data_IF_940869373177
#
_entry.id   IF_940869373177
#
_cell.length_a   1.000
_cell.length_b   1.000
_cell.length_c   1.000
_cell.angle_alpha   90.00
_cell.angle_beta   90.00
_cell.angle_gamma   90.00
#
_symmetry.space_group_name_H-M   'P 1'
#
loop_
_entity.id
_entity.type
_entity.pdbx_description
1 polymer ?
#
# COMPACT_ATOMS: atom_id res chain seq x y z
N UNK A 1 22.94 -70.80 50.30
CA UNK A 1 23.41 -72.30 50.40
C UNK A 1 23.08 -72.84 48.66
N UNK A 2 23.91 -72.55 47.81
CA UNK A 2 24.57 -73.33 46.54
C UNK A 2 23.52 -72.34 45.41
N UNK A 3 24.04 -72.65 43.91
CA UNK A 3 25.13 -73.05 43.33
C UNK A 3 24.74 -72.28 41.59
N UNK A 4 26.54 -72.30 41.47
CA UNK A 4 26.76 -72.37 39.84
C UNK A 4 26.17 -71.71 39.07
N UNK A 5 26.34 -71.81 37.81
CA UNK A 5 27.98 -71.55 36.99
C UNK A 5 27.93 -70.53 35.84
N UNK A 6 29.00 -70.44 35.61
CA UNK A 6 29.78 -69.69 33.90
C UNK A 6 29.22 -69.80 33.07
N UNK A 7 28.80 -68.83 32.00
CA UNK A 7 29.22 -69.17 30.76
C UNK A 7 30.21 -68.25 30.10
N UNK A 8 30.93 -68.21 30.03
CA UNK A 8 32.09 -67.56 28.95
C UNK A 8 31.50 -67.41 27.37
N UNK A 9 31.57 -66.26 26.94
CA UNK A 9 32.07 -65.91 25.15
C UNK A 9 32.80 -64.60 25.15
N UNK A 10 33.71 -65.38 24.52
CA UNK A 10 35.16 -64.38 23.79
C UNK A 10 34.86 -63.89 22.64
N UNK A 11 34.42 -62.84 22.55
CA UNK A 11 34.69 -62.01 20.71
C UNK A 11 35.17 -61.69 20.28
N UNK A 12 36.47 -61.43 19.60
CA UNK A 12 37.59 -60.67 19.13
C UNK A 12 36.52 -58.94 18.45
N UNK A 13 37.25 -58.31 18.80
CA UNK A 13 36.85 -56.81 18.62
C UNK A 13 37.68 -56.63 17.91
N UNK A 14 37.05 -56.20 16.47
CA UNK A 14 38.04 -55.78 15.15
C UNK A 14 37.63 -54.15 14.55
N UNK A 15 38.10 -53.73 15.52
CA UNK A 15 38.36 -52.01 15.29
C UNK A 15 38.55 -51.81 14.14
N UNK A 16 36.86 -51.47 13.16
CA UNK A 16 37.24 -50.61 11.81
C UNK A 16 37.05 -49.35 12.03
N UNK A 17 37.80 -48.78 11.94
CA UNK A 17 37.84 -47.25 11.81
C UNK A 17 37.00 -46.65 10.72
N UNK A 18 36.02 -46.44 10.35
CA UNK A 18 35.25 -45.62 9.28
C UNK A 18 35.60 -44.55 9.52
N UNK A 19 36.15 -43.81 8.92
CA UNK A 19 36.48 -42.69 8.35
C UNK A 19 35.46 -42.06 7.95
N UNK A 20 34.31 -41.55 8.59
CA UNK A 20 32.57 -41.14 8.36
C UNK A 20 33.46 -39.40 7.66
N UNK A 21 33.79 -39.27 6.64
CA UNK A 21 33.26 -38.24 6.16
C UNK A 21 32.32 -37.15 6.26
N UNK A 22 31.92 -36.43 6.82
CA UNK A 22 31.05 -35.08 7.58
C UNK A 22 30.84 -34.43 6.19
N UNK A 23 29.64 -35.00 5.23
CA UNK A 23 28.97 -34.05 4.39
C UNK A 23 28.21 -33.33 5.38
N UNK A 24 29.41 -31.89 4.95
CA UNK A 24 28.70 -30.48 5.24
C UNK A 24 27.09 -30.98 5.08
N UNK A 25 26.22 -30.49 6.23
CA UNK A 25 24.82 -30.33 5.88
C UNK A 25 24.68 -29.14 5.33
N UNK A 26 24.44 -29.01 4.44
CA UNK A 26 24.05 -27.72 4.08
C UNK A 26 22.14 -27.46 4.52
N UNK A 27 21.98 -26.71 5.58
CA UNK A 27 20.95 -26.42 6.87
C UNK A 27 20.08 -25.29 5.48
N UNK A 28 19.61 -25.83 4.67
CA UNK A 28 18.42 -25.00 3.98
C UNK A 28 17.26 -25.13 5.03
N UNK A 29 17.52 -23.75 5.62
CA UNK A 29 16.67 -23.03 6.95
C UNK A 29 15.86 -22.41 5.66
N UNK A 30 14.60 -23.03 5.88
CA UNK A 30 13.34 -22.50 5.21
C UNK A 30 13.18 -21.17 6.01
N UNK A 31 13.91 -19.96 6.10
CA UNK A 31 13.23 -19.11 6.53
C UNK A 31 12.05 -18.38 6.24
N UNK A 32 10.92 -18.99 7.17
CA UNK A 32 9.09 -18.62 6.24
C UNK A 32 9.68 -17.02 7.14
N UNK A 33 9.56 -15.94 6.18
CA UNK A 33 9.00 -15.06 5.93
C UNK A 33 8.25 -15.07 5.93
N UNK A 34 7.01 -14.40 7.29
CA UNK A 34 5.72 -14.57 6.46
C UNK A 34 5.51 -13.40 6.04
N UNK A 35 4.75 -13.19 4.83
CA UNK A 35 4.75 -12.41 3.70
C UNK A 35 3.77 -11.24 4.12
N UNK A 36 4.48 -9.71 4.32
CA UNK A 36 3.37 -8.47 4.74
C UNK A 36 2.61 -9.17 3.94
N UNK A 37 1.07 -9.21 3.92
CA UNK A 37 -0.20 -8.83 3.51
C UNK A 37 -0.22 -7.24 2.77
N UNK A 38 0.88 -7.71 1.55
CA UNK A 38 0.59 -6.55 1.20
C UNK A 38 -0.75 -6.26 0.29
N UNK A 39 -1.84 -6.16 1.36
CA UNK A 39 -3.27 -6.10 1.18
C UNK A 39 -3.77 -5.41 2.32
N UNK A 40 -4.10 -3.97 1.69
CA UNK A 40 -4.60 -3.05 2.76
C UNK A 40 -5.59 -3.61 3.94
N UNK A 41 -5.02 -3.60 5.07
CA UNK A 41 -5.93 -4.28 6.18
C UNK A 41 -7.63 -3.78 6.41
N UNK A 42 -7.98 -3.08 5.67
CA UNK A 42 -9.48 -2.10 6.00
C UNK A 42 -10.04 -2.99 5.57
N UNK A 43 -10.51 -4.56 5.98
CA UNK A 43 -11.68 -5.70 6.17
C UNK A 43 -11.99 -6.27 5.00
N UNK A 44 -11.64 -7.34 4.22
CA UNK A 44 -12.15 -8.18 3.18
C UNK A 44 -11.07 -9.30 3.01
N UNK A 45 -11.49 -10.33 3.85
CA UNK A 45 -10.87 -11.71 3.65
C UNK A 45 -11.59 -12.32 2.27
N UNK A 46 -11.13 -11.44 1.40
CA UNK A 46 -11.82 -11.82 -0.12
C UNK A 46 -10.28 -12.70 -1.00
N UNK A 47 -10.35 -14.20 -1.17
CA UNK A 47 -9.59 -14.65 -1.64
C UNK A 47 -9.07 -13.73 -2.97
N UNK A 48 -7.90 -13.52 -2.94
CA UNK A 48 -6.88 -13.11 -4.12
C UNK A 48 -6.08 -14.41 -4.30
N UNK A 49 -5.73 -14.44 -5.45
CA UNK A 49 -5.11 -15.80 -6.25
C UNK A 49 -3.86 -15.79 -5.92
N UNK A 50 -3.57 -17.09 -4.95
CA UNK A 50 -2.16 -16.15 -4.58
C UNK A 50 -1.75 -15.86 -3.10
N UNK A 51 -1.10 -16.18 -1.91
CA UNK A 51 -0.80 -15.37 -0.73
C UNK A 51 0.74 -14.61 -1.64
N UNK A 52 0.55 -13.40 -1.53
CA UNK A 52 1.50 -12.52 -2.85
C UNK A 52 3.34 -12.77 -1.52
N UNK A 53 3.73 -13.74 -2.17
CA UNK A 53 5.02 -13.44 -1.26
C UNK A 53 5.81 -12.62 -1.09
N UNK A 54 6.12 -12.06 -0.46
CA UNK A 54 7.22 -10.26 -0.97
C UNK A 54 7.83 -10.90 0.30
N UNK A 55 9.08 -10.12 -0.21
CA UNK A 55 10.37 -10.09 0.48
C UNK A 55 11.15 -8.53 0.17
N UNK A 56 11.97 -8.26 0.91
CA UNK A 56 12.94 -7.01 0.37
C UNK A 56 12.21 -5.37 0.47
N UNK A 57 11.17 -5.56 1.02
CA UNK A 57 10.60 -4.09 1.59
C UNK A 57 9.33 -3.59 0.98
N UNK A 58 7.97 -3.95 0.19
CA UNK A 58 7.67 -5.27 -0.03
C UNK A 58 8.31 -5.48 -1.74
N UNK A 59 9.05 -6.28 -2.14
CA UNK A 59 8.78 -6.58 -3.45
C UNK A 59 7.87 -8.14 -4.09
N UNK A 60 7.13 -7.86 -4.41
CA UNK A 60 6.38 -9.35 -4.70
C UNK A 60 7.43 -10.29 -5.82
N UNK A 61 8.08 -11.46 -4.96
CA UNK A 61 8.93 -12.41 -5.52
C UNK A 61 8.70 -12.99 -7.02
N UNK A 62 7.49 -12.64 -7.34
CA UNK A 62 7.09 -13.13 -8.84
C UNK A 62 6.96 -12.24 -9.65
N UNK A 63 6.33 -10.98 -9.64
CA UNK A 63 6.02 -9.87 -10.50
C UNK A 63 8.05 -8.84 -10.43
N UNK A 64 8.27 -8.73 -9.57
CA UNK A 64 9.24 -7.86 -8.83
C UNK A 64 9.00 -6.34 -9.14
N UNK A 65 7.57 -6.27 -8.30
CA UNK A 65 6.43 -5.27 -8.00
C UNK A 65 7.68 -5.05 -7.01
N UNK A 66 8.39 -3.74 -6.63
CA UNK A 66 8.45 -2.57 -5.45
C UNK A 66 7.40 -2.02 -5.00
N UNK A 67 6.82 -2.52 -3.87
CA UNK A 67 5.22 -1.71 -2.96
C UNK A 67 5.86 -0.99 -2.37
N UNK A 68 5.52 0.12 -1.71
CA UNK A 68 6.10 0.96 -0.32
C UNK A 68 4.53 1.72 0.22
N UNK A 69 3.63 1.39 1.65
CA UNK A 69 3.34 1.98 2.49
C UNK A 69 3.59 3.07 3.25
N UNK A 70 3.27 4.09 3.90
CA UNK A 70 3.60 5.09 4.67
C UNK A 70 2.37 5.53 5.03
N UNK A 71 2.18 5.82 6.44
CA UNK A 71 1.54 6.02 7.32
C UNK A 71 1.59 7.24 7.70
N UNK A 72 1.04 8.30 6.92
CA UNK A 72 1.21 9.52 7.78
C UNK A 72 0.23 10.48 8.62
N UNK A 73 -0.99 10.00 8.53
CA UNK A 73 -2.00 10.64 9.58
C UNK A 73 -2.73 9.44 10.06
N UNK A 74 -3.57 8.87 11.07
CA UNK A 74 -4.48 7.87 11.99
C UNK A 74 -5.55 8.65 12.88
N UNK A 75 -6.58 8.78 12.08
CA UNK A 75 -7.36 10.08 13.26
C UNK A 75 -7.58 9.47 14.74
N UNK A 76 -7.13 10.24 15.34
CA UNK A 76 -7.03 9.84 16.91
C UNK A 76 -7.94 8.50 17.37
N UNK A 77 -9.13 8.88 18.01
CA UNK A 77 -10.05 8.12 18.03
C UNK A 77 -10.26 6.73 17.42
N UNK A 78 -10.39 5.46 17.67
CA UNK A 78 -10.05 4.17 17.26
C UNK A 78 -10.91 4.68 16.24
N UNK A 79 -12.65 4.84 15.70
CA UNK A 79 -13.59 5.11 15.23
C UNK A 79 -13.62 6.35 13.86
N UNK A 80 -12.80 6.97 13.78
CA UNK A 80 -12.70 8.12 13.90
C UNK A 80 -12.82 8.47 11.80
N UNK A 81 -12.55 6.83 11.28
CA UNK A 81 -12.68 6.93 10.07
C UNK A 81 -11.42 7.78 9.52
N UNK A 82 -10.87 8.89 9.54
CA UNK A 82 -9.74 9.81 9.32
C UNK A 82 -8.38 9.27 8.79
N UNK A 83 -7.65 8.70 7.86
CA UNK A 83 -6.79 8.64 7.70
C UNK A 83 -5.54 9.11 6.28
N UNK A 84 -4.39 9.13 6.63
CA UNK A 84 -3.94 9.31 5.11
C UNK A 84 -2.78 8.55 5.15
N UNK A 85 -2.64 7.21 4.47
CA UNK A 85 -1.68 6.62 3.59
C UNK A 85 -1.38 6.63 2.85
N UNK A 86 -0.18 6.61 1.96
CA UNK A 86 0.39 6.48 0.83
C UNK A 86 1.01 5.59 -0.11
N UNK A 87 0.56 4.95 -1.15
CA UNK A 87 1.05 3.97 -1.59
C UNK A 87 1.55 3.91 -3.05
N UNK A 88 3.02 3.13 -2.98
CA UNK A 88 4.23 3.26 -3.86
C UNK A 88 3.91 2.41 -4.97
N UNK A 89 3.86 2.18 -6.08
CA UNK A 89 3.92 1.00 -7.11
C UNK A 89 4.97 0.75 -7.87
N UNK A 90 5.85 0.20 -8.27
CA UNK A 90 6.74 0.33 -9.57
C UNK A 90 6.35 -0.03 -11.10
N UNK A 91 5.35 -0.68 -10.82
CA UNK A 91 4.67 -1.18 -12.01
C UNK A 91 3.80 -0.75 -12.06
N UNK A 92 3.16 0.38 -11.53
CA UNK A 92 2.18 1.22 -11.99
C UNK A 92 2.34 2.51 -11.81
N UNK A 93 3.20 3.09 -12.69
CA UNK A 93 3.65 4.66 -12.88
C UNK A 93 2.61 5.85 -13.61
N UNK A 94 1.32 5.58 -12.24
CA UNK A 94 0.15 6.41 -12.59
C UNK A 94 0.82 7.93 -13.01
N UNK A 95 0.36 9.07 -13.39
CA UNK A 95 0.62 10.23 -12.69
C UNK A 95 -0.53 10.55 -11.86
N UNK A 96 -0.57 11.06 -11.14
CA UNK A 96 -1.58 11.35 -9.57
C UNK A 96 -0.96 12.91 -9.10
N UNK A 97 -1.37 13.39 -8.41
CA UNK A 97 -1.24 15.09 -7.83
C UNK A 97 -0.14 14.81 -6.39
N UNK A 98 -0.23 13.75 -6.04
CA UNK A 98 0.87 13.19 -4.83
C UNK A 98 2.05 13.04 -5.73
N UNK A 99 2.24 12.81 -6.67
CA UNK A 99 3.61 12.34 -7.51
C UNK A 99 3.59 11.35 -8.41
N UNK A 100 4.02 10.80 -9.09
CA UNK A 100 4.05 9.57 -10.68
C UNK A 100 4.89 8.34 -9.74
N UNK A 101 3.59 7.64 -9.74
CA UNK A 101 3.93 6.41 -9.37
C UNK A 101 3.21 6.34 -8.04
N UNK A 102 2.58 7.38 -6.82
CA UNK A 102 2.09 7.34 -6.07
C UNK A 102 0.52 7.79 -5.69
N UNK A 103 -0.09 6.99 -4.96
CA UNK A 103 -1.55 7.15 -4.73
C UNK A 103 -2.13 7.59 -2.90
N UNK A 104 -3.09 8.00 -2.75
CA UNK A 104 -3.33 7.69 -1.42
C UNK A 104 -4.78 7.19 -0.85
N UNK A 105 -4.84 7.13 0.29
CA UNK A 105 -5.89 6.31 1.10
C UNK A 105 -7.41 7.22 -0.11
N UNK A 106 -7.61 8.16 0.13
CA UNK A 106 -8.62 8.97 -0.81
C UNK A 106 -8.78 9.22 -2.23
N UNK A 107 -8.03 8.41 -2.75
CA UNK A 107 -7.51 8.62 -4.76
C UNK A 107 -8.54 7.20 -5.26
N UNK A 108 -8.93 6.56 -4.34
CA UNK A 108 -9.71 5.12 -5.47
C UNK A 108 -10.60 5.90 -6.08
N UNK A 109 -10.89 5.49 -7.49
CA UNK A 109 -11.32 5.43 -8.38
C UNK A 109 -12.01 4.23 -8.93
N UNK A 110 -13.66 4.64 -9.26
CA UNK A 110 -14.38 3.45 -9.94
C UNK A 110 -14.20 3.95 -11.83
N UNK A 111 -13.96 2.93 -12.61
CA UNK A 111 -13.62 2.91 -13.95
C UNK A 111 -15.33 2.27 -14.29
N UNK A 112 -15.70 3.42 -14.97
CA UNK A 112 -17.14 3.04 -15.83
C UNK A 112 -16.67 2.44 -17.87
N UNK A 113 -15.93 3.05 -17.78
CA UNK A 113 -15.09 2.87 -18.97
C UNK A 113 -15.44 1.08 -19.49
N UNK A 114 -16.16 0.65 -20.88
CA UNK A 114 -16.72 -0.67 -21.06
C UNK A 114 -18.00 -1.39 -20.58
N UNK A 115 -17.69 -2.41 -21.03
CA UNK A 115 -19.03 -3.33 -20.46
C UNK A 115 -19.11 -3.77 -19.10
N UNK A 116 -17.41 -3.83 -18.69
CA UNK A 116 -17.15 -3.96 -17.01
C UNK A 116 -16.90 -2.77 -16.13
N UNK A 117 -17.85 -2.75 -15.15
CA UNK A 117 -17.08 -1.59 -14.41
C UNK A 117 -15.55 -2.01 -13.45
N UNK A 118 -14.90 -1.35 -13.28
CA UNK A 118 -13.85 -1.88 -12.04
C UNK A 118 -13.36 -0.66 -11.50
N UNK A 119 -13.14 -1.17 -10.78
CA UNK A 119 -12.60 -0.07 -9.09
C UNK A 119 -10.55 -0.36 -8.93
N UNK A 120 -10.12 1.26 -9.13
CA UNK A 120 -8.55 1.13 -8.71
C UNK A 120 -9.04 1.33 -7.52
N UNK A 121 -8.21 0.79 -6.62
CA UNK A 121 -7.93 1.42 -4.94
C UNK A 121 -7.04 2.03 -4.92
N UNK A 122 -6.52 2.54 -3.42
CA UNK A 122 -5.42 3.25 -3.11
C UNK A 122 -4.57 2.27 -3.04
N UNK A 123 -4.17 1.51 -3.08
CA UNK A 123 -2.87 0.76 -3.53
C UNK A 123 -2.34 0.18 -4.79
N UNK A 124 -3.69 0.85 -5.66
CA UNK A 124 -3.27 0.23 -7.34
C UNK A 124 -3.70 -1.28 -7.33
N UNK A 125 -4.35 -1.48 -6.83
CA UNK A 125 -5.32 -2.95 -6.51
C UNK A 125 -6.15 -2.94 -7.76
N UNK A 126 -6.69 -3.47 -8.53
CA UNK A 126 -7.57 -3.09 -9.53
C UNK A 126 -8.49 -4.30 -9.30
N UNK A 127 -10.15 -3.92 -9.14
CA UNK A 127 -11.07 -4.83 -8.89
C UNK A 127 -11.57 -5.08 -10.49
N UNK A 128 -12.29 -5.97 -10.53
CA UNK A 128 -13.28 -6.14 -11.70
C UNK A 128 -14.69 -6.67 -11.25
N UNK A 129 -16.04 -6.16 -11.97
CA UNK A 129 -16.98 -6.60 -11.52
C UNK A 129 -17.45 -7.27 -13.30
N UNK A 130 -18.75 -8.17 -12.65
CA UNK A 130 -19.44 -9.08 -13.95
C UNK A 130 -20.07 -7.49 -14.85
N UNK A 131 -20.72 -8.03 -16.24
CA UNK A 131 -21.00 -7.32 -17.27
C UNK A 131 -21.79 -6.37 -16.88
N UNK A 132 -22.21 -5.33 -16.87
CA UNK A 132 -23.21 -4.01 -16.37
C UNK A 132 -24.70 -4.78 -16.99
N UNK A 133 -25.46 -5.24 -16.10
CA UNK A 133 -26.61 -5.25 -16.34
C UNK A 133 -27.78 -4.76 -15.53
N UNK A 134 -27.90 -3.68 -15.97
CA UNK A 134 -29.19 -3.01 -14.93
C UNK A 134 -28.00 -1.67 -13.97
N UNK A 135 -28.51 -2.03 -13.22
CA UNK A 135 -28.62 -0.80 -11.68
C UNK A 135 -27.74 -1.67 -10.33
N UNK A 136 -27.83 -2.75 -10.76
CA UNK A 136 -27.07 -3.90 -9.46
C UNK A 136 -25.92 -4.62 -10.19
N UNK A 137 -24.97 -4.59 -9.79
CA UNK A 137 -23.62 -4.91 -10.95
C UNK A 137 -22.94 -6.16 -9.65
N UNK A 138 -22.74 -7.05 -9.11
CA UNK A 138 -21.88 -8.31 -8.45
C UNK A 138 -20.67 -8.09 -9.17
N UNK A 139 -19.47 -8.45 -8.07
CA UNK A 139 -18.30 -9.06 -8.46
C UNK A 139 -18.49 -10.43 -8.76
N UNK A 140 -17.36 -11.13 -9.53
CA UNK A 140 -17.47 -12.49 -9.13
C UNK A 140 -17.46 -13.18 -7.76
N UNK A 141 -18.61 -14.12 -7.96
CA UNK A 141 -18.77 -14.73 -6.86
C UNK A 141 -19.05 -13.98 -5.28
N UNK A 142 -19.37 -12.78 -5.20
CA UNK A 142 -19.05 -11.95 -3.95
C UNK A 142 -17.66 -11.36 -3.64
N UNK A 143 -17.03 -11.63 -4.60
CA UNK A 143 -15.64 -12.07 -3.94
C UNK A 143 -15.37 -10.60 -3.38
N UNK A 144 -16.63 -9.18 -4.09
CA UNK A 144 -15.66 -7.87 -3.86
C UNK A 144 -17.02 -7.22 -3.48
N UNK A 145 -18.22 -7.96 -3.40
CA UNK A 145 -19.50 -7.12 -3.34
C UNK A 145 -20.16 -7.07 -4.57
N UNK A 146 -21.38 -5.50 -4.16
CA UNK A 146 -21.92 -5.18 -5.55
C UNK A 146 -21.81 -3.54 -5.29
N UNK A 147 -21.88 -3.13 -6.65
CA UNK A 147 -22.31 -2.17 -7.19
C UNK A 147 -23.29 -1.52 -7.88
N UNK A 148 -24.12 -0.45 -7.08
CA UNK A 148 -25.33 0.21 -6.90
C UNK A 148 -25.61 1.52 -7.57
N UNK A 149 -25.76 1.92 -8.73
CA UNK A 149 -26.54 2.98 -9.19
C UNK A 149 -27.64 4.27 -8.46
N UNK A 150 -27.87 4.86 -7.76
CA UNK A 150 -28.75 5.07 -6.54
C UNK A 150 -28.89 6.88 -6.79
N UNK A 151 -29.98 7.50 -6.79
CA UNK A 151 -29.99 9.35 -6.06
C UNK A 151 -29.12 9.51 -4.51
N UNK A 152 -28.50 10.77 -4.30
CA UNK A 152 -28.02 10.96 -3.71
C UNK A 152 -28.87 11.17 -1.97
N UNK A 153 -30.42 11.67 -2.36
CA UNK A 153 -31.31 10.95 -1.53
C UNK A 153 -31.12 9.55 -0.57
N UNK A 154 -31.01 8.29 -0.94
CA UNK A 154 -30.79 7.32 -1.09
C UNK A 154 -29.35 6.72 -0.35
N UNK A 155 -28.82 7.11 -0.98
CA UNK A 155 -27.34 7.16 -0.22
C UNK A 155 -27.04 7.62 0.98
N UNK A 156 -27.96 8.95 1.31
CA UNK A 156 -28.27 9.24 2.90
C UNK A 156 -28.66 8.08 3.70
N UNK A 157 -29.57 7.53 3.23
CA UNK A 157 -29.99 6.47 4.17
C UNK A 157 -29.47 5.03 4.34
N UNK A 158 -28.17 5.19 3.50
CA UNK A 158 -27.20 4.28 3.92
C UNK A 158 -26.15 4.19 4.46
N UNK A 159 -26.25 5.63 5.11
CA UNK A 159 -25.02 5.64 5.32
C UNK A 159 -25.32 5.56 7.31
N UNK A 160 -24.33 4.50 8.03
CA UNK A 160 -25.02 4.38 9.66
C UNK A 160 -24.29 6.00 10.39
N UNK A 161 -25.46 6.60 10.73
CA UNK A 161 -24.94 7.74 11.03
C UNK A 161 -24.72 7.58 12.88
N UNK A 162 -24.80 6.75 13.30
CA UNK A 162 -25.19 6.25 14.88
C UNK A 162 -22.94 6.24 15.52
N UNK A 163 -22.65 6.01 14.36
CA UNK A 163 -21.02 6.37 14.84
C UNK A 163 -20.51 7.81 15.07
N UNK A 164 -21.24 8.67 14.51
CA UNK A 164 -20.62 9.70 15.32
C UNK A 164 -20.72 10.13 16.74
N UNK A 165 -19.02 11.01 17.18
CA UNK A 165 -19.55 11.54 18.87
C UNK A 165 -19.99 12.44 18.88
N UNK A 166 -21.06 12.87 18.31
CA UNK A 166 -21.21 14.07 18.69
C UNK A 166 -23.31 13.79 18.34
N UNK A 167 -23.89 13.55 19.21
CA UNK A 167 -25.03 13.63 19.34
C UNK A 167 -25.88 15.23 19.51
N UNK A 168 -27.56 15.66 18.98
CA UNK A 168 -27.72 14.90 17.35
C UNK A 168 -27.16 14.84 16.17
N UNK A 169 -26.98 13.95 15.37
CA UNK A 169 -26.36 13.54 13.78
C UNK A 169 -27.65 14.28 12.85
N UNK A 170 -27.23 15.09 12.69
CA UNK A 170 -28.07 15.82 11.15
C UNK A 170 -27.97 14.53 10.17
N UNK A 171 -29.06 13.77 9.58
CA UNK A 171 -29.00 13.35 8.40
C UNK A 171 -28.88 14.27 7.12
N UNK A 172 -27.76 14.90 7.27
CA UNK A 172 -27.94 16.34 5.85
C UNK A 172 -26.37 16.02 5.72
N UNK A 173 -26.54 16.14 4.03
CA UNK A 173 -24.64 16.00 3.57
C UNK A 173 -24.27 17.53 3.21
N UNK A 174 -25.56 18.60 3.33
CA UNK A 174 -25.20 19.97 3.57
C UNK A 174 -24.21 20.55 4.69
N UNK A 175 -23.87 19.50 5.39
CA UNK A 175 -23.09 19.87 6.72
C UNK A 175 -21.49 19.27 6.34
N UNK A 176 -21.38 18.71 5.38
CA UNK A 176 -20.09 18.17 4.76
C UNK A 176 -19.41 18.49 3.76
N UNK A 177 -20.44 19.18 2.51
CA UNK A 177 -20.55 19.55 1.49
C UNK A 177 -20.88 21.12 1.25
N UNK A 178 -20.15 21.94 0.83
CA UNK A 178 -20.69 23.01 -0.17
C UNK A 178 -21.79 22.82 -0.91
N UNK A 179 -22.60 23.87 -0.97
CA UNK A 179 -23.86 24.18 -1.98
C UNK A 179 -23.66 24.31 -2.95
N UNK A 180 -22.16 24.00 -3.86
CA UNK A 180 -22.05 24.33 -4.88
C UNK A 180 -21.57 23.24 -5.48
N UNK A 181 -20.73 22.02 -4.37
CA UNK A 181 -20.44 20.82 -4.98
C UNK A 181 -21.51 20.36 -4.83
N UNK A 182 -22.75 19.71 -4.05
CA UNK A 182 -24.03 19.43 -3.74
C UNK A 182 -24.17 19.38 -5.49
N UNK A 183 -24.39 20.60 -6.22
CA UNK A 183 -25.14 21.03 -6.88
C UNK A 183 -24.59 19.81 -8.10
N UNK A 184 -22.99 19.28 -7.84
CA UNK A 184 -22.57 18.96 -8.76
C UNK A 184 -22.91 16.94 -8.43
N UNK A 185 -23.56 16.86 -7.43
CA UNK A 185 -23.80 15.22 -6.87
C UNK A 185 -25.64 15.22 -7.59
N UNK A 186 -25.64 16.05 -7.85
CA UNK A 186 -27.39 15.45 -8.68
C UNK A 186 -27.79 14.79 -9.53
N UNK A 187 -26.46 14.37 -9.96
CA UNK A 187 -26.65 13.45 -10.95
C UNK A 187 -26.90 11.48 -10.25
N UNK A 188 -26.88 10.59 -10.72
CA UNK A 188 -26.93 9.16 -9.99
C UNK A 188 -25.58 9.45 -9.20
N UNK A 189 -25.45 8.62 -8.00
CA UNK A 189 -23.99 8.24 -7.83
C UNK A 189 -23.93 6.41 -7.82
N UNK A 190 -23.05 6.21 -7.31
CA UNK A 190 -22.68 4.50 -7.40
C UNK A 190 -22.02 4.24 -5.79
N UNK A 191 -22.72 3.52 -5.18
CA UNK A 191 -22.43 2.78 -3.75
C UNK A 191 -22.14 1.56 -4.24
N UNK A 192 -20.76 1.37 -3.57
CA UNK A 192 -20.01 0.30 -3.72
C UNK A 192 -19.97 -0.36 -2.49
N UNK A 193 -21.05 -1.70 -1.97
CA UNK A 193 -20.83 -1.94 -0.76
C UNK A 193 -20.24 -3.45 -0.42
N UNK A 194 -19.62 -3.64 0.01
CA UNK A 194 -18.46 -4.62 0.47
C UNK A 194 -19.24 -5.90 0.91
N UNK A 195 -18.30 -7.35 0.85
CA UNK A 195 -19.14 -8.54 2.11
C UNK A 195 -18.99 -8.22 3.16
N UNK A 196 -18.57 -6.89 3.53
CA UNK A 196 -17.91 -6.93 5.12
C UNK A 196 -19.10 -6.10 5.55
N UNK A 197 -20.10 -5.57 4.56
CA UNK A 197 -20.82 -3.75 4.32
C UNK A 197 -20.01 -2.47 4.85
N UNK A 198 -18.83 -2.30 4.73
CA UNK A 198 -18.56 -1.25 4.32
C UNK A 198 -19.11 -0.56 3.08
N UNK A 199 -19.31 0.44 3.15
CA UNK A 199 -19.51 1.09 2.00
C UNK A 199 -18.71 2.38 1.22
N UNK A 200 -18.17 2.27 0.23
CA UNK A 200 -18.10 3.12 -0.50
C UNK A 200 -19.17 3.86 -1.58
N UNK A 201 -19.24 5.62 -1.86
CA UNK A 201 -19.96 5.95 -2.37
C UNK A 201 -18.92 6.88 -3.31
N UNK A 202 -19.28 6.84 -4.77
CA UNK A 202 -18.68 7.52 -6.03
C UNK A 202 -19.10 8.17 -6.93
N UNK A 203 -19.15 9.15 -7.28
CA UNK A 203 -19.51 10.64 -8.30
C UNK A 203 -19.75 10.09 -9.35
N UNK A 204 -20.63 10.68 -10.63
CA UNK A 204 -20.57 10.27 -11.83
C UNK A 204 -19.25 10.34 -12.34
N UNK A 205 -18.43 10.45 -12.03
CA UNK A 205 -16.72 11.01 -12.43
C UNK A 205 -15.93 9.49 -11.90
N UNK A 206 -16.42 9.11 -11.34
CA UNK A 206 -16.18 7.65 -10.36
C UNK A 206 -15.33 8.18 -9.19
N UNK A 207 -15.37 9.44 -9.21
CA UNK A 207 -14.48 9.61 -7.72
C UNK A 207 -14.97 9.27 -6.19
N UNK A 208 -14.38 8.88 -5.38
CA UNK A 208 -14.65 8.59 -4.03
C UNK A 208 -15.36 9.58 -3.54
N UNK A 209 -16.11 9.96 -3.00
CA UNK A 209 -17.19 10.88 -2.37
C UNK A 209 -17.53 10.70 -0.38
N UNK A 210 -17.80 9.39 -0.62
CA UNK A 210 -17.92 9.07 1.10
C UNK A 210 -17.45 7.40 0.73
N UNK A 211 -16.90 7.32 2.35
CA UNK A 211 -16.50 6.08 2.85
C UNK A 211 -17.07 5.59 4.15
N UNK A 212 -17.31 4.61 4.68
CA UNK A 212 -17.70 4.15 5.43
C UNK A 212 -16.85 2.56 5.72
N UNK A 213 -16.22 2.73 6.77
CA UNK A 213 -15.31 0.88 7.01
C UNK A 213 -16.47 1.05 8.44
N UNK A 214 -16.86 -0.33 8.70
CA UNK A 214 -17.70 -1.29 9.66
C UNK A 214 -17.09 -0.62 10.91
N UNK A 215 -18.44 -0.24 11.77
CA UNK A 215 -17.88 0.60 13.30
C UNK A 215 -17.03 1.77 13.47
N UNK A 216 -16.70 2.48 12.02
CA UNK A 216 -16.39 4.04 11.87
C UNK A 216 -16.95 4.55 11.47
N UNK A 217 -16.88 5.92 11.96
CA UNK A 217 -17.56 6.98 11.22
C UNK A 217 -17.24 7.48 9.66
N UNK A 218 -17.91 7.69 8.93
CA UNK A 218 -18.34 8.45 7.45
C UNK A 218 -17.10 8.88 7.42
N UNK A 219 -16.75 8.74 6.20
CA UNK A 219 -15.78 10.08 5.89
C UNK A 219 -16.37 10.80 4.55
N UNK A 220 -16.44 12.14 4.40
CA UNK A 220 -17.30 12.99 3.21
C UNK A 220 -15.96 13.82 2.77
N UNK A 221 -15.66 13.57 1.59
CA UNK A 221 -15.21 13.81 0.63
C UNK A 221 -15.05 14.87 -0.60
N UNK A 222 -15.10 16.33 -0.17
CA UNK A 222 -15.27 17.23 -0.91
C UNK A 222 -14.22 17.59 -2.31
N UNK A 223 -14.68 17.84 -3.20
CA UNK A 223 -13.57 18.14 -4.84
C UNK A 223 -13.78 19.56 -5.46
N UNK A 224 -12.78 19.61 -5.83
CA UNK A 224 -12.37 20.99 -6.59
C UNK A 224 -13.50 21.02 -7.58
N UNK A 225 -13.84 21.93 -7.96
CA UNK A 225 -15.17 21.69 -8.99
C UNK A 225 -15.04 22.78 -10.38
N UNK A 226 -13.63 23.91 -10.33
CA UNK A 226 -13.53 24.58 -10.80
C UNK A 226 -12.78 24.29 -11.86
N UNK A 227 -12.41 24.84 -12.93
CA UNK A 227 -11.69 24.13 -14.30
C UNK A 227 -10.52 24.52 -14.25
N UNK A 228 -9.07 24.01 -13.66
CA UNK A 228 -7.81 23.85 -13.86
C UNK A 228 -7.01 23.21 -13.51
N UNK A 229 -5.50 22.98 -13.55
CA UNK A 229 -4.55 21.92 -12.86
C UNK A 229 -5.40 21.23 -11.72
N UNK A 230 -6.12 21.45 -10.68
CA UNK A 230 -6.69 21.24 -9.58
C UNK A 230 -7.93 20.60 -9.42
N UNK A 231 -8.87 20.41 -11.00
CA UNK A 231 -10.27 19.56 -11.00
C UNK A 231 -10.57 18.20 -10.66
N UNK A 232 -11.60 18.12 -9.80
CA UNK A 232 -11.42 16.88 -9.14
C UNK A 232 -10.43 16.91 -7.99
N UNK A 233 -9.69 17.29 -7.82
CA UNK A 233 -8.16 17.54 -6.83
C UNK A 233 -9.48 17.61 -5.37
N UNK A 234 -8.78 16.65 -4.22
CA UNK A 234 -9.32 16.71 -2.80
C UNK A 234 -9.38 18.04 -2.22
N UNK A 235 -10.35 18.84 -1.74
CA UNK A 235 -10.29 19.84 -0.84
C UNK A 235 -9.69 19.76 0.59
N UNK A 236 -11.06 18.43 0.67
CA UNK A 236 -11.57 18.74 2.00
C UNK A 236 -11.66 16.75 2.05
N UNK A 237 -11.41 16.54 3.81
CA UNK A 237 -11.86 15.02 4.06
C UNK A 237 -12.03 15.16 4.92
N UNK A 238 -13.54 15.22 5.47
CA UNK A 238 -14.02 15.27 7.29
C UNK A 238 -15.25 14.35 7.36
N UNK A 239 -15.05 13.55 8.87
CA UNK A 239 -15.78 12.78 9.26
C UNK A 239 -17.24 13.39 10.09
N UNK A 240 -18.03 12.02 10.43
CA UNK A 240 -19.02 12.85 11.07
C UNK A 240 -19.40 14.02 12.29
N UNK A 241 -17.82 13.27 12.82
CA UNK A 241 -17.52 14.69 14.47
C UNK A 241 -16.90 15.90 13.96
N UNK A 242 -17.17 16.15 12.69
CA UNK A 242 -16.38 17.43 12.32
C UNK A 242 -14.89 17.40 12.00
N UNK A 243 -13.68 16.34 12.31
CA UNK A 243 -12.66 16.74 11.93
C UNK A 243 -12.32 16.26 10.43
N UNK A 244 -11.25 17.25 10.58
CA UNK A 244 -10.97 17.52 9.05
C UNK A 244 -9.22 17.30 8.36
N UNK A 245 -9.21 16.27 7.48
CA UNK A 245 -7.93 16.72 6.88
C UNK A 245 -8.29 17.89 5.47
N UNK A 246 -7.42 18.74 5.32
CA UNK A 246 -7.64 19.84 4.78
C UNK A 246 -6.88 20.08 3.47
N UNK A 247 -6.44 20.09 2.25
CA UNK A 247 -5.85 19.38 1.20
C UNK A 247 -5.40 20.86 0.18
N UNK A 248 -3.89 20.80 0.49
CA UNK A 248 -3.44 22.38 -0.01
C UNK A 248 -2.52 21.61 -1.86
N UNK A 249 -3.03 22.39 -2.69
CA UNK A 249 -2.03 22.55 -4.01
C UNK A 249 -1.52 23.53 -4.39
N UNK A 250 -0.17 23.18 -5.17
CA UNK A 250 0.58 24.09 -5.78
C UNK A 250 0.64 23.84 -6.99
N UNK A 251 1.17 24.92 -8.28
CA UNK A 251 1.04 24.75 -9.80
C UNK A 251 2.92 24.29 -9.88
N UNK A 252 2.89 23.10 -10.50
CA UNK A 252 4.71 22.90 -10.70
C UNK A 252 4.53 22.63 -12.18
N UNK A 253 4.90 23.20 -13.22
CA UNK A 253 5.11 23.60 -14.52
C UNK A 253 3.80 23.70 -14.96
N UNK A 254 3.53 22.83 -15.94
CA UNK A 254 1.94 22.64 -16.11
C UNK A 254 0.78 22.45 -15.40
N UNK A 255 1.28 21.26 -14.74
CA UNK A 255 0.49 20.76 -13.34
C UNK A 255 0.26 21.45 -12.19
N UNK A 256 -0.66 20.60 -11.41
CA UNK A 256 -0.82 21.16 -9.60
C UNK A 256 0.60 19.89 -8.83
N UNK A 257 0.37 19.88 -7.90
CA UNK A 257 1.15 18.94 -7.11
C UNK A 257 0.07 19.20 -5.51
N UNK A 258 -0.14 18.15 -4.74
CA UNK A 258 -0.28 18.44 -3.47
C UNK A 258 1.35 19.38 -2.84
N UNK A 259 1.05 19.64 -1.98
CA UNK A 259 1.87 20.43 -1.26
C UNK A 259 1.53 20.39 0.27
N UNK A 260 1.03 20.45 0.59
CA UNK A 260 0.02 20.28 2.37
C UNK A 260 -0.96 19.73 2.54
N UNK A 261 -1.03 19.28 3.95
CA UNK A 261 -2.55 18.66 4.28
C UNK A 261 -2.46 18.60 5.52
N UNK A 262 -3.31 19.79 6.19
CA UNK A 262 -3.35 20.33 7.40
C UNK A 262 -4.34 19.25 8.17
N UNK A 263 -3.77 18.88 9.38
CA UNK A 263 -4.44 17.55 10.05
C UNK A 263 -5.00 18.13 11.14
N UNK A 264 -5.87 17.09 12.56
CA UNK A 264 -6.13 17.78 13.26
C UNK A 264 -4.44 17.80 14.51
N UNK A 265 -3.65 17.40 14.35
CA UNK A 265 -2.95 16.87 15.06
C UNK A 265 -1.49 18.14 14.54
N UNK A 266 -1.24 18.98 13.48
CA UNK A 266 -0.62 19.38 12.31
C UNK A 266 -0.13 19.03 11.29
N UNK A 267 0.27 19.78 10.58
CA UNK A 267 0.43 19.81 8.64
C UNK A 267 1.15 18.45 8.24
N UNK A 268 1.18 18.04 7.50
CA UNK A 268 1.68 17.36 6.38
C UNK A 268 2.49 17.83 5.27
N UNK A 269 3.82 18.18 5.04
CA UNK A 269 4.16 18.94 3.84
C UNK A 269 5.08 17.85 3.12
N UNK A 270 4.50 18.17 1.66
CA UNK A 270 5.00 17.46 0.57
C UNK A 270 5.51 18.34 -0.35
N UNK A 271 7.47 17.37 -0.53
CA UNK A 271 7.98 18.39 -1.31
C UNK A 271 8.38 17.04 -2.62
N UNK A 272 8.51 17.97 -3.76
CA UNK A 272 8.41 17.37 -5.07
C UNK A 272 9.42 18.25 -6.03
N UNK A 273 10.11 17.74 -6.75
CA UNK A 273 10.53 18.25 -7.92
C UNK A 273 10.12 17.87 -9.44
N UNK A 274 10.49 18.38 -10.75
CA UNK A 274 10.33 17.56 -11.94
C UNK A 274 11.58 17.06 -12.47
N UNK A 275 10.80 16.11 -12.95
CA UNK A 275 12.66 15.64 -13.69
C UNK A 275 12.83 16.39 -14.79
N UNK A 276 13.77 16.25 -15.43
CA UNK A 276 14.60 16.98 -16.62
C UNK A 276 13.89 16.51 -17.57
N UNK A 277 13.50 17.31 -18.80
CA UNK A 277 11.80 16.77 -20.04
C UNK A 277 10.76 15.73 -19.49
N UNK A 278 10.63 16.08 -18.06
CA UNK A 278 9.35 15.42 -17.51
C UNK A 278 8.13 16.59 -16.82
N UNK A 279 6.76 16.33 -17.18
CA UNK A 279 6.05 16.77 -17.16
C UNK A 279 4.88 17.35 -15.99
N UNK A 280 5.28 15.52 -15.70
CA UNK A 280 4.61 15.02 -14.11
C UNK A 280 5.79 15.07 -12.95
N UNK A 281 5.36 15.77 -11.78
CA UNK A 281 5.79 15.90 -9.92
C UNK A 281 6.42 14.42 -9.81
N UNK A 282 7.34 14.47 -9.14
CA UNK A 282 7.96 13.05 -8.40
C UNK A 282 8.01 13.93 -6.54
N UNK A 283 7.17 12.99 -6.10
CA UNK A 283 7.47 13.39 -4.22
C UNK A 283 8.78 13.46 -3.83
N UNK A 284 9.36 14.29 -3.57
CA UNK A 284 10.87 14.04 -3.27
C UNK A 284 10.53 13.62 -1.65
N UNK A 285 9.75 13.94 -0.94
CA UNK A 285 9.28 13.31 0.41
C UNK A 285 8.11 14.09 1.41
N UNK A 286 8.41 13.91 2.25
CA UNK A 286 7.14 14.42 3.71
C UNK A 286 7.99 14.69 4.49
N UNK A 287 7.34 15.95 5.19
CA UNK A 287 7.86 16.11 6.54
C UNK A 287 6.33 16.20 7.32
N UNK A 288 6.49 15.96 8.69
CA UNK A 288 5.31 15.92 9.58
C UNK A 288 5.38 16.95 10.58
N UNK A 289 4.43 17.17 11.21
CA UNK A 289 4.28 18.22 12.25
C UNK A 289 5.48 18.39 13.57
N UNK A 290 5.66 17.38 13.84
CA UNK A 290 6.98 16.64 14.62
C UNK A 290 8.05 16.57 14.01
N UNK A 291 8.15 17.12 12.88
CA UNK A 291 9.51 17.30 12.17
C UNK A 291 10.79 15.77 11.57
N UNK A 292 9.22 14.67 11.94
CA UNK A 292 9.82 13.53 11.20
C UNK A 292 9.49 13.71 9.43
N UNK A 293 10.19 12.84 9.17
CA UNK A 293 10.09 13.44 7.62
C UNK A 293 10.35 11.85 7.07
N UNK A 294 10.03 11.57 5.57
CA UNK A 294 10.98 10.72 4.54
C UNK A 294 11.44 11.05 3.40
N UNK A 295 12.78 11.00 2.99
CA UNK A 295 13.11 11.36 1.78
C UNK A 295 13.37 10.40 0.96
N UNK A 296 12.93 11.11 -0.20
CA UNK A 296 12.70 10.05 -1.41
C UNK A 296 14.07 9.93 -2.47
N UNK A 297 14.71 9.51 -3.15
CA UNK A 297 15.67 9.73 -4.46
C UNK A 297 15.43 8.82 -5.41
N UNK A 298 15.52 8.88 -6.48
CA UNK A 298 14.99 8.72 -7.76
C UNK A 298 16.03 8.25 -8.38
N UNK A 299 16.13 7.22 -9.87
CA UNK A 299 16.54 6.97 -10.75
C UNK A 299 17.12 8.59 -11.81
N UNK A 300 18.06 8.05 -12.33
CA UNK A 300 18.53 9.64 -13.29
C UNK A 300 17.67 8.45 -14.89
N UNK A 301 16.98 9.87 -15.56
CA UNK A 301 16.16 9.53 -16.37
C UNK A 301 16.98 8.77 -17.83
N UNK A 302 18.57 9.31 -17.67
CA UNK A 302 19.11 8.49 -18.51
C UNK A 302 19.56 7.35 -18.59
N UNK A 303 19.28 6.20 -17.68
CA UNK A 303 19.26 4.73 -17.47
C UNK A 303 17.90 4.92 -16.94
N UNK A 304 17.42 4.52 -16.61
CA UNK A 304 15.65 4.27 -16.04
C UNK A 304 14.15 5.73 -16.02
N UNK A 305 13.34 4.93 -15.80
CA UNK A 305 12.47 5.80 -15.93
C UNK A 305 12.85 6.60 -14.54
N UNK A 306 12.37 8.22 -14.55
CA UNK A 306 13.01 8.89 -13.63
C UNK A 306 11.59 8.82 -12.33
N UNK A 307 11.01 7.84 -12.44
CA UNK A 307 9.78 7.99 -11.91
C UNK A 307 9.87 6.42 -10.76
N UNK A 308 10.94 5.73 -10.75
CA UNK A 308 11.37 4.48 -10.22
C UNK A 308 11.74 4.83 -8.70
N UNK A 309 11.61 4.66 -7.86
CA UNK A 309 12.43 4.99 -6.27
C UNK A 309 13.34 4.32 -6.11
N UNK A 310 14.11 4.97 -5.73
CA UNK A 310 15.81 4.31 -6.00
C UNK A 310 16.02 4.29 -4.29
N UNK A 311 15.74 5.14 -3.18
CA UNK A 311 16.20 5.31 -2.08
C UNK A 311 15.06 6.12 -1.10
N UNK A 312 14.85 5.25 -0.01
CA UNK A 312 13.71 5.90 0.69
C UNK A 312 14.60 5.98 2.42
N UNK A 313 14.51 7.38 2.63
CA UNK A 313 15.40 7.50 4.00
C UNK A 313 14.02 8.24 5.16
N UNK A 314 14.21 7.30 6.31
CA UNK A 314 13.09 7.93 7.53
C UNK A 314 13.95 8.28 8.57
N UNK A 315 13.84 9.40 8.67
CA UNK A 315 14.22 10.13 10.48
C UNK A 315 12.99 10.54 11.21
N UNK A 316 13.75 10.11 12.75
CA UNK A 316 12.87 11.17 13.81
C UNK A 316 13.11 12.65 13.54
N UNK A 317 12.54 13.66 14.66
CA UNK A 317 12.30 14.65 15.01
C UNK A 317 13.56 15.06 15.06
N UNK A 318 14.37 14.61 15.57
CA UNK A 318 15.53 14.98 16.25
C UNK A 318 17.05 14.65 15.70
N UNK A 319 16.96 13.87 14.71
CA UNK A 319 18.41 13.23 14.16
C UNK A 319 18.70 12.89 12.89
N UNK A 320 19.96 13.58 12.53
CA UNK A 320 20.13 13.83 11.55
C UNK A 320 20.42 12.46 10.66
N UNK A 321 20.72 11.16 11.05
CA UNK A 321 20.72 9.94 10.44
C UNK A 321 19.37 9.47 10.57
N UNK A 322 18.83 8.94 9.14
CA UNK A 322 18.08 8.21 9.01
C UNK A 322 17.93 6.99 10.21
N UNK A 323 16.84 6.49 10.75
CA UNK A 323 16.70 5.16 11.27
C UNK A 323 16.71 3.99 10.70
N UNK A 324 15.78 4.20 9.65
CA UNK A 324 15.28 3.10 8.38
C UNK A 324 16.12 3.93 6.84
N UNK A 325 16.52 3.42 6.08
CA UNK A 325 17.84 3.62 4.79
C UNK A 325 17.63 2.65 3.84
N UNK A 326 16.75 2.45 2.95
CA UNK A 326 16.21 1.10 2.10
C UNK A 326 16.68 1.56 0.60
N UNK A 327 17.61 1.18 0.06
CA UNK A 327 18.05 1.42 -1.57
C UNK A 327 17.17 -0.08 -2.69
N UNK A 328 16.78 0.68 -3.60
CA UNK A 328 16.47 -0.22 -4.71
C UNK A 328 17.11 0.15 -5.93
N UNK A 329 17.07 -1.42 -7.00
CA UNK A 329 17.62 -1.07 -7.93
C UNK A 329 16.74 -2.01 -9.11
N UNK A 330 16.52 -1.33 -10.06
CA UNK A 330 15.39 -1.88 -10.84
C UNK A 330 15.96 -2.27 -12.49
N UNK A 331 15.47 -3.57 -12.87
CA UNK A 331 15.74 -4.27 -14.06
C UNK A 331 14.40 -3.31 -14.92
N UNK A 332 14.45 -3.72 -15.98
CA UNK A 332 13.47 -3.71 -17.36
C UNK A 332 12.08 -3.58 -16.42
N UNK A 333 10.83 -2.80 -17.26
CA UNK A 333 9.78 -2.30 -16.79
C UNK A 333 9.53 -2.51 -15.05
N UNK A 334 10.08 -1.48 -14.59
CA UNK A 334 9.85 -1.49 -13.52
C UNK A 334 10.19 -2.11 -12.40
N UNK A 335 10.80 -3.91 -12.83
CA UNK A 335 10.79 -4.83 -11.79
C UNK A 335 12.32 -4.75 -10.54
N UNK A 336 12.03 -4.65 -9.84
CA UNK A 336 13.32 -4.46 -8.92
C UNK A 336 13.69 -5.79 -8.51
N UNK A 337 15.40 -6.02 -8.93
CA UNK A 337 16.50 -6.79 -8.61
C UNK A 337 17.08 -6.56 -7.29
N UNK A 338 17.33 -5.82 -6.77
CA UNK A 338 18.16 -5.54 -5.77
C UNK A 338 17.30 -4.51 -5.05
N UNK A 339 17.85 -4.94 -3.87
CA UNK A 339 17.75 -4.14 -2.79
C UNK A 339 18.86 -4.01 -1.50
N UNK A 340 18.86 -3.03 -0.85
CA UNK A 340 20.22 -2.65 -0.05
C UNK A 340 19.64 -2.03 0.89
N UNK A 341 19.68 -2.56 2.25
CA UNK A 341 19.23 -2.08 3.72
C UNK A 341 20.57 -1.34 4.09
N UNK A 342 20.95 0.09 3.80
CA UNK A 342 21.54 0.76 4.50
C UNK A 342 21.66 0.78 5.88
N UNK A 343 20.03 1.05 6.60
CA UNK A 343 20.03 0.63 7.29
C UNK A 343 18.41 0.20 8.25
N UNK A 344 18.22 -0.72 9.13
CA UNK A 344 16.63 -0.80 9.53
C UNK A 344 16.71 -1.32 11.13
N UNK A 345 15.38 -0.91 11.72
CA UNK A 345 15.33 -0.75 12.94
C UNK A 345 15.39 -2.35 13.26
N UNK A 346 15.36 -3.75 12.69
CA UNK A 346 15.30 -4.81 12.73
C UNK A 346 16.71 -5.54 12.30
N UNK A 347 17.46 -5.18 11.51
CA UNK A 347 18.87 -5.02 11.44
C UNK A 347 19.96 -4.51 12.37
N UNK A 348 20.64 -5.84 12.79
CA UNK A 348 22.27 -5.63 13.29
C UNK A 348 23.32 -4.99 12.35
N UNK A 349 23.39 -5.60 10.97
CA UNK A 349 24.06 -4.53 10.30
C UNK A 349 23.59 -4.35 8.68
N UNK A 350 24.22 -3.81 7.34
CA UNK A 350 23.40 -3.96 6.30
C UNK A 350 23.03 -5.39 5.52
N UNK A 351 22.06 -4.87 4.75
CA UNK A 351 21.49 -6.59 4.40
C UNK A 351 21.64 -6.06 2.65
N UNK A 352 21.94 -6.57 2.03
CA UNK A 352 22.12 -6.42 0.74
C UNK A 352 20.78 -7.79 0.11
N UNK A 353 20.65 -7.55 -0.62
CA UNK A 353 19.73 -8.79 -1.13
C UNK A 353 19.43 -8.94 -3.21
N UNK A 354 19.81 -10.13 -3.72
CA UNK A 354 19.50 -9.89 -5.34
C UNK A 354 18.58 -11.07 -5.53
N UNK A 355 17.39 -10.51 -6.23
CA UNK A 355 16.30 -11.02 -6.82
C UNK A 355 16.98 -11.58 -8.17
N UNK A 356 16.80 -12.74 -8.55
CA UNK A 356 17.00 -13.44 -9.84
C UNK A 356 15.62 -14.21 -10.26
N UNK A 357 15.34 -13.60 -11.16
CA UNK A 357 13.85 -14.03 -11.89
C UNK A 357 14.45 -15.53 -12.99
N UNK A 358 14.34 -16.46 -12.56
CA UNK A 358 14.75 -17.53 -13.30
C UNK A 358 13.81 -18.05 -13.98
N UNK A 359 12.64 -18.27 -14.02
CA UNK A 359 11.27 -18.35 -14.81
C UNK A 359 10.20 -17.36 -14.86
N UNK A 360 9.49 -17.39 -16.73
CA UNK A 360 7.80 -16.69 -16.22
C UNK A 360 7.13 -17.70 -15.56
N UNK A 361 6.06 -17.27 -14.71
CA UNK A 361 4.87 -18.19 -14.09
C UNK A 361 3.59 -18.41 -15.55
N UNK A 362 3.47 -19.62 -15.27
CA UNK A 362 2.76 -20.59 -16.35
C UNK A 362 1.28 -20.76 -15.76
N UNK A 363 1.06 -20.52 -14.68
CA UNK A 363 -0.34 -20.36 -13.78
C UNK A 363 -0.52 -21.75 -13.56
N UNK A 364 0.13 -22.86 -13.56
CA UNK A 364 -0.07 -24.31 -13.09
C UNK A 364 0.86 -24.66 -11.76
N UNK A 365 0.97 -24.01 -10.72
CA UNK A 365 1.97 -24.22 -9.57
C UNK A 365 2.68 -24.04 -9.81
N UNK A 366 3.96 -23.58 -10.83
CA UNK A 366 5.13 -23.25 -10.81
C UNK A 366 5.83 -22.94 -9.47
N UNK A 367 7.38 -23.68 -9.38
CA UNK A 367 7.82 -23.75 -8.82
C UNK A 367 9.52 -22.98 -8.71
N UNK A 368 10.32 -22.63 -8.00
CA UNK A 368 11.26 -21.83 -7.66
C UNK A 368 11.49 -20.77 -9.06
N UNK A 369 10.85 -19.58 -9.41
CA UNK A 369 10.05 -18.94 -9.84
C UNK A 369 11.53 -17.84 -10.08
N UNK A 370 11.99 -17.36 -8.88
CA UNK A 370 13.04 -16.74 -8.48
C UNK A 370 13.64 -17.01 -7.46
N UNK A 371 14.94 -17.09 -7.87
CA UNK A 371 16.36 -17.21 -6.72
C UNK A 371 16.86 -15.75 -6.02
N UNK A 372 16.93 -16.09 -4.41
CA UNK A 372 16.44 -14.68 -3.96
C UNK A 372 18.35 -14.79 -2.52
N UNK A 373 19.44 -14.20 -3.34
CA UNK A 373 20.72 -14.02 -2.74
C UNK A 373 20.52 -13.06 -1.59
N UNK A 374 21.17 -13.68 -0.43
CA UNK A 374 21.49 -12.10 0.77
C UNK A 374 22.72 -12.20 1.18
N UNK A 375 23.34 -11.37 1.44
CA UNK A 375 24.56 -10.99 1.83
C UNK A 375 24.94 -10.14 3.19
N UNK A 376 25.03 -10.18 3.58
CA UNK A 376 25.38 -9.40 5.00
C UNK A 376 26.64 -8.90 5.67
N UNK A 377 27.18 -7.56 5.49
CA UNK A 377 28.25 -6.67 5.92
C UNK A 377 28.53 -6.86 7.23
N UNK A 378 29.35 -7.98 7.46
CA UNK A 378 29.94 -8.27 8.86
C UNK A 378 30.23 -7.01 9.33
N UNK A 379 30.39 -6.54 10.53
CA UNK A 379 30.95 -5.22 10.78
C UNK A 379 32.55 -5.80 11.03
N UNK A 380 33.40 -5.33 11.03
CA UNK A 380 34.69 -5.85 11.42
C UNK A 380 34.88 -4.93 12.76
N UNK A 381 35.13 -6.40 14.09
CA UNK A 381 35.97 -6.15 14.65
C UNK A 381 36.69 -5.29 15.50
N UNK A 382 37.07 -4.09 15.77
CA UNK A 382 37.90 -3.42 15.85
C UNK A 382 38.22 -4.14 17.02
N UNK A 383 39.70 -5.03 17.00
CA UNK A 383 40.50 -5.84 17.68
C UNK A 383 41.42 -4.67 18.19
#
# INVERSE_FOLDING_TARGET
MAMNLFNSSVFVLLISLSTGITLAQTSTTELSCPAPTAGNPCHGVGNNPGQVQSVANPIDVTTGNKFQEELDYFGGPQNSGLEFFRYYNSTQLTPSLIGQGWRHSYSRKLYLQGKRPQILLDDSTRLMFEPQQGNLISSRNNEYGSLQRMPLKDVVNRIDWSTAAIPPFKQSLSQFFSSDYLKTLRDDLWLWEYPSKAIDVFNSKGNLIISQMPATEAVFIERETKPGPTYEAILRVQNQSELSLDFHYEILGKGARLSQIDTPTGSLLFKHDLPKDEEEPRLRGVTHFNEAKVVYDYHDASQQSPYLLQRARHFSESTQKPYRDVAWDYGSHGKAKQVTFHRHEGLDAPLYMNLDYVKIPQHNGDTGLTELTQTYKQQQSKT
#
